data_IF_986081806358
#
_entry.id   IF_986081806358
#
_cell.length_a   1.000
_cell.length_b   1.000
_cell.length_c   1.000
_cell.angle_alpha   90.00
_cell.angle_beta   90.00
_cell.angle_gamma   90.00
#
_symmetry.space_group_name_H-M   'P 1'
#
loop_
_entity.id
_entity.type
_entity.pdbx_description
1 polymer ?
#
# COMPACT_ATOMS: atom_id res chain seq x y z
N UNK A 1 1.81 2.27 48.51
CA UNK A 1 1.23 1.71 47.73
C UNK A 1 0.80 1.48 46.62
N UNK A 2 1.31 3.00 45.78
CA UNK A 2 1.27 3.57 44.57
C UNK A 2 2.48 2.54 44.35
N UNK A 3 3.65 2.56 44.30
CA UNK A 3 5.12 1.85 43.73
C UNK A 3 4.69 0.57 43.58
N UNK A 4 3.83 0.12 44.68
CA UNK A 4 3.40 -1.83 44.74
C UNK A 4 2.62 -1.86 43.60
N UNK A 5 1.45 -1.11 43.46
CA UNK A 5 0.45 -1.37 42.58
C UNK A 5 0.91 -0.87 41.11
N UNK A 6 1.98 0.60 40.84
CA UNK A 6 2.79 0.12 39.83
C UNK A 6 3.51 -0.30 39.17
N UNK A 7 4.36 -1.66 40.10
CA UNK A 7 4.87 -2.77 39.91
C UNK A 7 3.99 -3.77 39.55
N UNK A 8 3.14 -3.80 40.31
CA UNK A 8 2.42 -5.10 39.40
C UNK A 8 1.37 -4.84 38.20
N UNK A 9 1.34 -3.53 37.78
CA UNK A 9 0.90 -3.20 36.30
C UNK A 9 1.86 -3.60 35.41
N UNK A 10 3.41 -2.83 35.46
CA UNK A 10 4.14 -3.04 34.41
C UNK A 10 4.37 -4.88 34.79
N UNK A 11 4.59 -5.75 35.11
CA UNK A 11 4.63 -6.59 35.73
C UNK A 11 3.50 -7.54 34.80
N UNK A 12 2.60 -7.21 35.14
CA UNK A 12 1.01 -7.47 34.41
C UNK A 12 1.42 -7.45 32.37
N UNK A 13 1.58 -5.93 32.16
CA UNK A 13 2.35 -5.60 30.85
C UNK A 13 3.14 -6.35 30.44
N UNK A 14 4.27 -6.57 30.72
CA UNK A 14 5.27 -7.34 30.55
C UNK A 14 5.11 -8.84 30.03
N UNK A 15 3.94 -9.51 30.75
CA UNK A 15 3.91 -10.75 30.95
C UNK A 15 2.46 -11.25 29.79
N UNK A 16 1.47 -10.11 29.84
CA UNK A 16 0.35 -10.12 28.73
C UNK A 16 0.87 -9.72 27.61
N UNK A 17 1.25 -8.63 27.14
CA UNK A 17 1.55 -8.35 25.64
C UNK A 17 2.49 -9.65 24.88
N UNK A 18 3.20 -10.12 25.25
CA UNK A 18 3.95 -11.19 24.99
C UNK A 18 2.52 -12.26 24.32
N UNK A 19 2.07 -12.47 25.50
CA UNK A 19 1.29 -13.27 25.50
C UNK A 19 0.08 -13.44 24.29
N UNK A 20 -0.27 -11.86 24.11
CA UNK A 20 -1.09 -11.40 23.31
C UNK A 20 -0.48 -11.29 21.86
N UNK A 21 0.69 -10.99 21.31
CA UNK A 21 1.50 -10.94 20.24
C UNK A 21 1.16 -12.59 19.52
N UNK A 22 1.30 -13.29 21.03
CA UNK A 22 1.45 -14.70 20.36
C UNK A 22 0.25 -15.28 20.14
N UNK A 23 -1.17 -14.79 20.82
CA UNK A 23 -2.43 -15.05 20.35
C UNK A 23 -2.85 -13.79 18.67
N UNK A 24 -2.06 -12.87 18.93
CA UNK A 24 -2.14 -12.37 17.45
C UNK A 24 -1.98 -13.39 16.13
N UNK A 25 -0.43 -13.43 16.38
CA UNK A 25 -0.25 -14.54 15.72
C UNK A 25 -0.56 -16.07 15.05
N UNK A 26 -0.90 -16.81 16.13
CA UNK A 26 -1.80 -17.93 16.07
C UNK A 26 -3.26 -17.56 15.49
N UNK A 27 -4.13 -16.65 15.97
CA UNK A 27 -5.07 -16.60 15.13
C UNK A 27 -4.87 -15.61 13.56
N UNK A 28 -3.73 -14.82 13.57
CA UNK A 28 -3.56 -14.44 12.19
C UNK A 28 -2.97 -15.49 11.56
N UNK A 29 -2.37 -16.67 11.49
CA UNK A 29 -2.34 -18.25 11.10
C UNK A 29 -3.35 -18.88 10.94
N UNK A 30 -4.59 -19.27 11.65
CA UNK A 30 -5.72 -20.10 11.42
C UNK A 30 -6.68 -18.77 10.50
N UNK A 31 -6.52 -17.77 10.99
CA UNK A 31 -7.11 -17.09 9.58
C UNK A 31 -7.07 -17.09 8.44
N UNK A 32 -5.56 -16.77 8.39
CA UNK A 32 -5.36 -17.00 7.47
C UNK A 32 -5.32 -18.11 6.24
N UNK A 33 -5.60 -19.60 7.00
CA UNK A 33 -5.95 -20.35 6.56
C UNK A 33 -7.05 -20.79 5.88
N UNK A 34 -8.43 -19.94 6.74
CA UNK A 34 -9.57 -19.95 6.03
C UNK A 34 -9.53 -19.28 4.78
N UNK A 35 -8.90 -18.12 4.60
CA UNK A 35 -8.50 -16.95 3.58
C UNK A 35 -7.66 -17.64 2.57
N UNK A 36 -7.18 -18.47 2.36
CA UNK A 36 -5.99 -19.04 0.75
C UNK A 36 -6.27 -20.33 0.66
N UNK A 37 -5.48 -20.49 -0.52
CA UNK A 37 -5.64 -21.57 -1.37
C UNK A 37 -7.19 -21.69 -2.02
N UNK A 38 -7.48 -23.25 -2.25
CA UNK A 38 -8.82 -23.47 -2.83
C UNK A 38 -9.88 -23.05 -2.14
N UNK A 39 -9.71 -23.08 -0.90
CA UNK A 39 -11.38 -22.77 -0.23
C UNK A 39 -10.81 -21.26 -0.30
N UNK A 40 -10.52 -20.21 -1.11
CA UNK A 40 -10.75 -19.10 -1.64
C UNK A 40 -11.52 -18.75 -2.86
N UNK A 41 -11.57 -19.81 -3.44
CA UNK A 41 -12.17 -20.19 -4.89
C UNK A 41 -13.79 -20.15 -4.36
N UNK A 42 -14.09 -20.94 -3.34
CA UNK A 42 -15.17 -20.69 -2.48
C UNK A 42 -16.14 -19.58 -2.47
N UNK A 43 -15.69 -18.46 -2.42
CA UNK A 43 -15.80 -16.71 -2.06
C UNK A 43 -16.14 -16.56 -3.18
N UNK A 44 -16.12 -17.05 -4.75
CA UNK A 44 -16.07 -16.59 -5.72
C UNK A 44 -17.23 -17.77 -6.80
N UNK A 45 -17.46 -19.02 -6.06
CA UNK A 45 -18.63 -20.23 -6.70
C UNK A 45 -20.39 -19.20 -6.76
N UNK A 46 -20.50 -18.41 -5.87
CA UNK A 46 -21.98 -18.08 -6.26
C UNK A 46 -21.98 -17.10 -7.17
N UNK A 47 -23.01 -16.71 -7.69
CA UNK A 47 -23.66 -16.36 -8.90
C UNK A 47 -23.21 -14.94 -8.60
N UNK A 48 -21.76 -14.31 -9.18
CA UNK A 48 -21.72 -13.39 -8.97
C UNK A 48 -22.41 -11.63 -9.47
N UNK A 49 -23.19 -12.16 -10.91
CA UNK A 49 -24.41 -11.27 -10.72
C UNK A 49 -25.39 -10.76 -10.06
N UNK A 50 -25.67 -12.42 -9.53
CA UNK A 50 -26.87 -11.61 -8.26
C UNK A 50 -26.16 -11.63 -6.79
N UNK A 51 -25.03 -11.37 -6.95
CA UNK A 51 -23.98 -11.07 -5.82
C UNK A 51 -24.03 -9.32 -5.94
N UNK A 52 -24.33 -8.85 -6.97
CA UNK A 52 -23.95 -7.31 -7.10
C UNK A 52 -25.26 -6.86 -7.06
N UNK A 53 -25.97 -5.88 -5.74
CA UNK A 53 -27.43 -5.42 -5.75
C UNK A 53 -26.39 -4.08 -5.04
N UNK A 54 -27.47 -3.13 -5.98
CA UNK A 54 -27.66 -1.52 -5.35
C UNK A 54 -25.90 -1.21 -5.14
N UNK A 55 -25.59 -1.84 -6.26
CA UNK A 55 -23.72 -1.10 -6.60
C UNK A 55 -22.96 -1.61 -5.24
N UNK A 56 -23.41 -2.66 -4.47
CA UNK A 56 -22.71 -3.34 -3.26
C UNK A 56 -22.65 -4.97 -3.50
N UNK A 57 -21.14 -5.73 -3.60
CA UNK A 57 -21.41 -7.04 -3.23
C UNK A 57 -21.61 -7.64 -2.19
N UNK A 58 -22.52 -8.30 -1.90
CA UNK A 58 -22.95 -9.19 -1.17
C UNK A 58 -22.19 -10.16 -0.97
N UNK A 59 -21.89 -9.94 0.44
CA UNK A 59 -21.58 -11.31 1.06
C UNK A 59 -22.48 -12.59 1.76
N UNK A 60 -21.64 -13.78 1.63
CA UNK A 60 -22.24 -15.01 2.16
C UNK A 60 -22.36 -14.78 3.50
N UNK A 61 -23.50 -15.26 4.64
CA UNK A 61 -23.70 -15.07 5.41
C UNK A 61 -21.92 -15.69 6.24
N UNK A 62 -21.86 -16.45 5.76
CA UNK A 62 -20.12 -16.98 6.32
C UNK A 62 -19.07 -16.04 5.82
N UNK A 63 -18.87 -15.51 5.16
CA UNK A 63 -18.20 -14.05 4.50
C UNK A 63 -18.00 -13.19 5.57
N UNK A 64 -19.52 -12.83 5.83
CA UNK A 64 -20.09 -11.63 6.70
C UNK A 64 -19.41 -12.07 7.97
N UNK A 65 -19.45 -13.16 8.45
CA UNK A 65 -18.75 -13.69 9.95
C UNK A 65 -17.76 -13.83 10.31
N UNK A 66 -16.59 -14.62 9.11
CA UNK A 66 -15.58 -14.34 9.19
C UNK A 66 -14.86 -12.36 8.91
N UNK A 67 -15.30 -11.95 7.82
CA UNK A 67 -15.33 -10.17 7.86
C UNK A 67 -15.51 -9.58 9.45
N UNK A 68 -16.30 -9.99 10.13
CA UNK A 68 -16.83 -9.48 11.58
C UNK A 68 -16.04 -9.86 12.49
N UNK A 69 -15.44 -10.81 12.20
CA UNK A 69 -14.40 -11.61 13.14
C UNK A 69 -12.86 -11.45 13.02
N UNK A 70 -12.63 -10.58 11.62
CA UNK A 70 -11.14 -9.79 11.56
C UNK A 70 -11.22 -9.00 12.18
N UNK A 71 -12.96 -7.86 11.82
CA UNK A 71 -12.52 -6.65 12.34
C UNK A 71 -12.63 -6.77 13.79
N UNK A 72 -13.13 -7.87 14.82
CA UNK A 72 -13.11 -7.51 15.94
C UNK A 72 -11.57 -7.91 16.39
N UNK A 73 -10.95 -9.15 15.75
CA UNK A 73 -9.31 -9.35 16.52
C UNK A 73 -8.79 -8.00 16.48
N UNK A 74 -8.95 -7.28 14.80
CA UNK A 74 -7.91 -5.93 14.51
C UNK A 74 -8.10 -5.01 15.47
N UNK A 75 -9.49 -4.63 15.56
CA UNK A 75 -9.96 -3.60 16.70
C UNK A 75 -8.87 -3.82 17.76
N UNK A 76 -9.16 -4.86 18.17
CA UNK A 76 -8.79 -5.47 19.49
C UNK A 76 -7.50 -5.63 19.71
N UNK A 77 -6.51 -5.93 18.27
CA UNK A 77 -4.88 -5.35 18.20
C UNK A 77 -4.78 -3.83 18.47
N UNK A 78 -5.65 -3.53 17.61
CA UNK A 78 -5.58 -1.53 17.89
C UNK A 78 -5.67 -1.56 19.27
N UNK A 79 -6.28 -1.68 19.93
CA UNK A 79 -6.83 -1.58 21.61
C UNK A 79 -5.67 -1.67 22.12
N UNK A 80 -5.05 -3.09 22.12
CA UNK A 80 -3.89 -3.46 22.79
C UNK A 80 -3.00 -2.54 22.46
N UNK A 81 -2.54 -2.53 21.15
CA UNK A 81 -1.41 -1.17 20.65
C UNK A 81 -1.42 0.02 21.54
N UNK A 82 -2.62 0.61 21.47
CA UNK A 82 -3.11 1.98 22.52
C UNK A 82 -2.50 2.05 23.78
N UNK A 83 -2.55 0.49 24.13
CA UNK A 83 -3.15 0.22 25.39
C UNK A 83 -1.42 0.07 26.10
N UNK A 84 -0.57 -0.34 24.96
CA UNK A 84 1.22 -0.64 25.00
C UNK A 84 1.77 1.15 25.25
N UNK A 85 1.33 1.72 24.45
CA UNK A 85 1.83 3.06 23.76
C UNK A 85 2.49 4.06 25.74
N UNK A 86 1.35 4.04 26.57
CA UNK A 86 1.47 4.62 27.48
C UNK A 86 3.04 3.63 28.21
N UNK A 87 3.23 2.44 28.10
CA UNK A 87 4.30 1.84 28.92
C UNK A 87 5.60 1.74 28.09
N UNK A 88 5.58 1.54 26.89
CA UNK A 88 6.86 1.87 26.25
C UNK A 88 7.28 3.43 26.27
N UNK A 89 6.34 5.10 26.53
CA UNK A 89 7.27 5.50 26.92
C UNK A 89 7.24 6.14 28.33
N UNK A 90 6.73 5.33 29.42
CA UNK A 90 6.85 5.36 30.87
C UNK A 90 8.14 4.73 30.99
N UNK A 91 8.84 3.64 30.28
CA UNK A 91 9.58 3.28 30.75
C UNK A 91 11.02 3.62 30.75
N UNK A 92 11.47 4.06 29.66
CA UNK A 92 12.50 5.46 28.51
C UNK A 92 12.58 5.91 30.06
N UNK A 93 11.40 7.05 30.19
CA UNK A 93 11.42 8.28 31.30
C UNK A 93 11.57 8.02 32.66
N UNK A 94 11.44 6.87 32.81
CA UNK A 94 11.97 6.60 34.42
C UNK A 94 12.92 6.11 34.23
N UNK A 95 13.97 5.43 33.40
CA UNK A 95 15.27 5.33 33.71
C UNK A 95 16.17 6.55 33.42
N UNK A 96 15.67 7.28 32.46
CA UNK A 96 16.13 9.05 32.74
C UNK A 96 16.01 9.19 33.79
N UNK A 97 15.15 9.37 35.08
CA UNK A 97 15.08 9.87 35.76
C UNK A 97 15.70 9.27 37.31
N UNK A 98 16.21 7.94 37.20
CA UNK A 98 16.93 7.07 38.04
C UNK A 98 18.59 7.20 37.26
N UNK A 99 18.68 7.32 36.20
CA UNK A 99 20.00 7.64 35.89
C UNK A 99 20.24 9.50 35.88
N UNK A 100 19.49 9.88 35.99
CA UNK A 100 20.15 11.57 36.66
C UNK A 100 20.33 11.23 37.91
N UNK A 101 19.26 10.47 38.93
CA UNK A 101 19.81 10.54 40.02
C UNK A 101 21.25 9.93 39.97
N UNK A 102 21.28 9.09 39.51
CA UNK A 102 23.15 7.96 40.10
C UNK A 102 24.06 8.97 39.23
N UNK A 103 23.83 9.95 38.47
CA UNK A 103 24.81 10.97 37.58
C UNK A 103 24.73 12.18 38.99
N UNK A 104 23.64 12.31 39.56
CA UNK A 104 24.18 13.71 40.53
C UNK A 104 24.12 12.89 42.25
N UNK A 105 24.39 11.78 42.42
CA UNK A 105 25.11 11.38 43.49
C UNK A 105 26.41 10.75 43.84
N UNK A 106 27.04 11.64 42.47
CA UNK A 106 28.16 11.75 42.42
C UNK A 106 29.16 10.10 42.84
N UNK A 107 28.46 8.99 43.02
CA UNK A 107 29.11 7.72 43.39
C UNK A 107 29.49 6.93 42.15
N UNK A 108 29.88 5.64 42.58
CA UNK A 108 30.33 4.74 41.40
C UNK A 108 29.27 4.25 40.38
N UNK A 109 27.61 4.95 40.33
CA UNK A 109 26.68 5.17 39.11
C UNK A 109 27.25 5.69 38.23
N UNK A 110 28.08 6.91 38.33
CA UNK A 110 28.19 8.16 37.42
C UNK A 110 28.08 7.38 35.71
N UNK A 111 29.34 6.96 35.32
CA UNK A 111 29.34 6.09 34.38
C UNK A 111 28.27 5.68 33.54
N UNK A 112 27.74 4.45 34.72
CA UNK A 112 26.50 4.15 34.03
C UNK A 112 24.98 5.07 34.17
N UNK A 113 25.08 5.97 34.56
CA UNK A 113 23.89 6.90 35.05
C UNK A 113 23.95 7.70 33.69
N UNK A 114 25.27 8.25 32.75
CA UNK A 114 25.62 8.80 31.76
C UNK A 114 25.12 7.61 30.21
N UNK A 115 25.59 6.49 30.52
CA UNK A 115 25.29 5.53 29.08
C UNK A 115 23.91 5.16 29.20
N UNK A 116 22.68 5.00 30.45
CA UNK A 116 21.59 4.71 30.07
C UNK A 116 20.97 6.35 29.84
N UNK A 117 21.52 7.77 30.09
CA UNK A 117 20.62 8.37 30.02
C UNK A 117 20.84 8.26 28.14
N UNK A 118 22.32 7.96 27.66
CA UNK A 118 22.24 8.67 26.10
C UNK A 118 21.30 7.82 25.52
N UNK A 119 21.38 6.01 26.06
CA UNK A 119 20.58 5.19 25.76
C UNK A 119 19.42 5.51 25.45
N UNK A 120 18.51 6.33 26.55
CA UNK A 120 17.10 6.50 26.33
C UNK A 120 16.53 7.33 25.87
N UNK A 121 17.91 8.86 25.70
CA UNK A 121 17.56 10.14 24.86
C UNK A 121 17.60 9.40 23.48
N UNK A 122 18.36 8.23 22.72
CA UNK A 122 18.48 8.09 21.99
C UNK A 122 16.96 7.33 20.95
N UNK A 123 16.67 6.40 22.13
CA UNK A 123 15.31 5.83 22.12
C UNK A 123 14.30 6.76 22.06
N UNK A 124 13.99 7.82 23.22
CA UNK A 124 12.88 8.90 23.19
C UNK A 124 13.15 9.82 21.61
N UNK A 125 14.09 9.85 21.44
CA UNK A 125 14.37 10.69 20.36
C UNK A 125 13.92 9.72 18.43
N UNK A 126 14.05 8.63 18.86
CA UNK A 126 13.68 7.87 17.42
C UNK A 126 12.16 7.59 17.25
N UNK A 127 11.05 7.75 18.81
CA UNK A 127 10.05 7.62 18.35
C UNK A 127 9.39 9.12 18.31
N UNK A 128 9.54 10.23 18.70
CA UNK A 128 9.44 11.16 18.24
C UNK A 128 10.09 11.69 17.01
N UNK A 129 10.85 11.33 16.69
CA UNK A 129 11.09 11.08 14.60
C UNK A 129 9.96 11.05 14.17
N UNK A 130 9.84 9.64 14.86
CA UNK A 130 9.15 8.68 13.93
C UNK A 130 7.51 9.43 14.04
N UNK A 131 7.46 9.69 14.96
CA UNK A 131 5.87 10.68 15.12
C UNK A 131 5.72 11.92 14.48
N UNK A 132 6.60 12.14 14.34
CA UNK A 132 7.07 13.78 13.23
C UNK A 132 6.42 13.49 11.61
N UNK A 133 7.18 12.48 11.62
CA UNK A 133 7.90 11.87 10.15
C UNK A 133 6.30 12.02 9.60
N UNK A 134 5.57 12.85 8.99
CA UNK A 134 4.32 12.62 7.99
C UNK A 134 5.18 12.79 6.67
N UNK A 135 4.88 11.44 5.93
CA UNK A 135 5.30 11.63 4.33
C UNK A 135 4.90 12.76 3.70
N UNK A 136 5.44 13.60 3.23
CA UNK A 136 5.86 14.82 2.60
C UNK A 136 5.60 14.07 1.03
N UNK A 137 4.23 13.48 0.07
CA UNK A 137 4.14 13.51 -0.86
C UNK A 137 2.58 13.63 -0.96
N UNK A 138 2.72 14.49 -2.47
CA UNK A 138 1.00 14.56 -2.97
C UNK A 138 1.04 13.43 -3.55
N UNK A 139 0.02 12.98 -4.46
CA UNK A 139 -0.31 12.17 -5.28
C UNK A 139 0.59 11.89 -6.57
N UNK A 140 1.78 10.98 -6.64
CA UNK A 140 2.58 11.09 -7.91
C UNK A 140 2.01 11.51 -9.18
N UNK A 141 2.75 12.24 -10.18
CA UNK A 141 2.18 12.81 -11.45
C UNK A 141 1.78 14.18 -11.73
N UNK A 142 1.19 14.74 -12.86
CA UNK A 142 0.78 15.77 -13.27
C UNK A 142 -0.77 15.64 -13.19
N UNK A 143 -1.17 16.60 -12.30
CA UNK A 143 -2.38 16.73 -12.55
C UNK A 143 -2.61 17.20 -13.21
N UNK A 144 -4.50 16.40 -13.98
CA UNK A 144 -5.12 17.07 -15.13
C UNK A 144 -6.40 17.64 -14.57
N UNK A 145 -6.43 18.53 -15.57
CA UNK A 145 -8.28 19.20 -15.11
C UNK A 145 -9.38 18.55 -15.80
N UNK A 146 -10.45 18.60 -15.90
CA UNK A 146 -11.17 17.85 -16.23
C UNK A 146 -11.74 18.54 -17.67
N UNK A 147 -11.91 19.66 -17.69
CA UNK A 147 -11.05 20.95 -19.36
C UNK A 147 -10.35 20.51 -19.93
N UNK A 148 -9.25 19.79 -19.69
CA UNK A 148 -8.09 19.37 -20.39
C UNK A 148 -8.20 17.88 -21.02
N UNK A 149 -9.09 17.19 -19.90
CA UNK A 149 -9.23 15.62 -20.40
C UNK A 149 -10.94 15.06 -20.48
N UNK A 150 -11.68 15.84 -20.77
CA UNK A 150 -13.08 15.30 -20.57
C UNK A 150 -13.67 14.44 -21.10
N UNK A 151 -12.99 13.18 -21.67
CA UNK A 151 -13.12 11.80 -22.10
C UNK A 151 -13.26 10.97 -21.08
N UNK A 152 -11.45 11.10 -20.41
CA UNK A 152 -11.23 10.40 -19.48
C UNK A 152 -11.95 10.60 -18.15
N UNK A 153 -12.16 12.14 -17.51
CA UNK A 153 -13.33 12.22 -16.87
C UNK A 153 -15.17 11.65 -16.95
N UNK A 154 -15.44 12.09 -18.11
CA UNK A 154 -16.31 11.35 -18.58
C UNK A 154 -16.37 9.50 -18.55
N UNK A 155 -15.63 8.70 -18.51
CA UNK A 155 -15.23 7.54 -18.76
C UNK A 155 -14.96 7.21 -17.42
N UNK A 156 -14.36 7.53 -16.38
CA UNK A 156 -14.31 7.71 -14.63
C UNK A 156 -15.38 7.98 -13.90
N UNK A 157 -16.39 8.85 -14.44
CA UNK A 157 -17.79 9.61 -13.91
C UNK A 157 -18.71 7.67 -14.42
N UNK A 158 -18.73 7.15 -15.46
CA UNK A 158 -19.53 6.16 -15.98
C UNK A 158 -19.46 4.89 -15.46
N UNK A 159 -18.06 4.89 -14.72
CA UNK A 159 -17.74 3.76 -14.16
C UNK A 159 -17.77 3.50 -12.81
N UNK A 160 -17.75 4.97 -12.05
CA UNK A 160 -18.43 5.46 -10.55
C UNK A 160 -20.19 5.13 -10.52
N UNK A 161 -20.53 5.55 -11.52
CA UNK A 161 -21.88 5.23 -11.49
C UNK A 161 -22.60 3.79 -11.37
N UNK A 162 -21.36 2.92 -12.51
CA UNK A 162 -21.91 1.53 -12.60
C UNK A 162 -21.71 0.96 -10.87
N UNK A 163 -20.79 1.25 -10.16
CA UNK A 163 -20.28 0.73 -8.92
C UNK A 163 -20.96 1.40 -7.84
N UNK A 164 -21.41 2.65 -8.07
CA UNK A 164 -22.82 3.34 -6.90
C UNK A 164 -21.53 3.47 -6.33
N UNK A 165 -20.56 4.41 -6.35
CA UNK A 165 -19.85 5.16 -5.66
C UNK A 165 -19.34 6.41 -5.97
N UNK A 166 -19.29 7.45 -5.27
CA UNK A 166 -18.70 9.07 -5.20
C UNK A 166 -17.91 9.03 -6.19
N UNK A 167 -17.64 9.81 -7.20
CA UNK A 167 -16.85 10.61 -9.06
C UNK A 167 -15.75 10.90 -8.24
N UNK A 168 -14.79 10.42 -8.93
CA UNK A 168 -13.22 11.05 -8.64
C UNK A 168 -13.02 12.76 -8.65
N UNK A 169 -12.59 13.22 -7.59
CA UNK A 169 -12.39 14.76 -7.65
C UNK A 169 -11.27 15.16 -8.72
N UNK A 170 -10.24 14.68 -8.44
CA UNK A 170 -8.85 14.79 -9.10
C UNK A 170 -7.97 13.77 -9.48
N UNK A 171 -7.77 13.46 -11.32
CA UNK A 171 -7.03 12.98 -11.89
C UNK A 171 -5.26 13.54 -11.48
N UNK A 172 -4.63 12.52 -11.58
CA UNK A 172 -3.03 12.41 -11.98
C UNK A 172 -2.55 11.58 -12.67
N UNK A 173 -2.08 11.79 -13.80
CA UNK A 173 -0.97 10.84 -14.91
C UNK A 173 0.50 10.84 -14.01
N UNK A 174 0.65 9.67 -13.73
CA UNK A 174 1.93 9.31 -13.49
C UNK A 174 3.09 8.04 -14.55
N UNK A 175 4.44 8.62 -14.09
CA UNK A 175 5.01 7.51 -15.61
C UNK A 175 4.84 6.35 -15.45
N UNK A 176 4.68 5.51 -14.66
CA UNK A 176 4.73 3.85 -14.36
C UNK A 176 3.20 3.06 -14.24
N UNK A 177 3.20 1.95 -14.21
CA UNK A 177 1.96 1.06 -14.50
C UNK A 177 0.83 1.61 -13.47
N UNK A 178 1.22 2.14 -12.34
CA UNK A 178 0.45 1.51 -11.28
C UNK A 178 -1.13 2.28 -11.65
N UNK A 179 -1.85 2.17 -11.26
CA UNK A 179 -3.88 2.50 -11.56
C UNK A 179 -4.07 2.26 -9.58
N UNK A 180 -4.44 3.82 -9.19
CA UNK A 180 -4.45 3.70 -7.64
C UNK A 180 -5.88 4.76 -7.75
N UNK A 181 -6.46 4.43 -6.52
CA UNK A 181 -7.54 5.76 -5.85
C UNK A 181 -7.23 6.10 -4.28
N UNK A 182 -6.40 7.17 -4.15
CA UNK A 182 -6.40 7.88 -3.20
C UNK A 182 -7.34 8.23 -2.59
N UNK A 183 -8.43 8.44 -1.07
CA UNK A 183 -8.68 9.12 -0.63
C UNK A 183 -7.95 9.93 0.77
N UNK A 184 -7.80 11.34 0.39
CA UNK A 184 -7.29 12.20 1.29
C UNK A 184 -8.59 12.77 2.18
N UNK A 185 -8.84 12.57 3.51
CA UNK A 185 -9.96 13.07 4.68
C UNK A 185 -8.96 14.63 4.89
N UNK A 186 -9.89 15.21 4.72
CA UNK A 186 -9.35 16.66 5.42
C UNK A 186 -10.35 16.71 7.09
N UNK A 187 -9.47 16.82 7.52
CA UNK A 187 -10.29 17.18 9.65
C UNK A 187 -9.40 16.10 10.18
N UNK A 188 -9.58 16.25 11.81
CA UNK A 188 -8.60 15.38 12.44
C UNK A 188 -8.71 13.92 12.49
N UNK A 189 -7.72 13.58 12.63
CA UNK A 189 -7.88 12.15 12.23
C UNK A 189 -8.17 11.44 11.03
N UNK A 190 -8.62 12.67 10.24
CA UNK A 190 -8.84 12.30 8.62
C UNK A 190 -10.76 11.33 9.18
N UNK A 191 -11.28 11.58 9.45
CA UNK A 191 -12.75 10.87 9.78
C UNK A 191 -14.12 11.77 9.60
N UNK A 192 -13.35 13.10 9.98
CA UNK A 192 -14.52 14.41 9.61
C UNK A 192 -14.36 15.56 9.24
N UNK A 193 -14.11 15.31 7.60
CA UNK A 193 -14.21 16.17 6.97
C UNK A 193 -14.24 15.25 5.24
N UNK A 194 -14.09 16.61 4.39
CA UNK A 194 -14.72 16.46 2.93
C UNK A 194 -13.33 15.62 2.03
N UNK A 195 -14.44 14.83 1.71
CA UNK A 195 -13.84 13.10 1.02
C UNK A 195 -13.03 13.89 0.02
N UNK A 196 -11.50 13.62 -0.48
CA UNK A 196 -11.08 14.42 -1.84
C UNK A 196 -10.24 13.28 -2.63
N UNK A 197 -11.00 12.67 -3.61
CA UNK A 197 -10.25 11.14 -4.54
C UNK A 197 -9.72 11.38 -5.35
N UNK A 198 -8.51 11.17 -5.31
CA UNK A 198 -7.17 11.54 -6.18
C UNK A 198 -7.09 10.03 -7.23
N UNK A 199 -7.21 9.79 -8.26
CA UNK A 199 -6.79 8.66 -8.71
C UNK A 199 -5.40 8.65 -9.74
N UNK A 200 -4.63 8.15 -8.97
CA UNK A 200 -3.62 8.29 -10.03
C UNK A 200 -3.32 7.00 -11.03
N UNK A 201 -3.19 7.78 -12.46
CA UNK A 201 -2.89 6.72 -13.82
C UNK A 201 -1.85 6.55 -14.16
N UNK A 202 -1.51 5.18 -14.09
CA UNK A 202 0.01 5.18 -14.48
C UNK A 202 0.12 5.27 -16.05
N UNK A 203 0.64 5.87 -17.05
CA UNK A 203 0.49 6.19 -18.32
C UNK A 203 0.91 4.47 -19.28
N UNK A 204 2.11 3.88 -18.51
CA UNK A 204 2.27 2.60 -19.23
C UNK A 204 1.19 1.70 -18.78
N UNK A 205 0.37 1.74 -18.17
CA UNK A 205 -0.83 1.19 -17.97
C UNK A 205 -1.77 1.58 -19.27
N UNK A 206 -2.05 2.72 -19.53
CA UNK A 206 -2.88 3.35 -20.64
C UNK A 206 -2.44 2.84 -22.01
N UNK A 207 -1.09 2.80 -21.71
CA UNK A 207 -0.28 1.87 -23.40
C UNK A 207 -1.26 0.41 -23.60
N UNK A 208 -0.91 0.06 -22.25
CA UNK A 208 -0.96 -1.67 -22.86
C UNK A 208 -2.61 -2.24 -22.52
N UNK A 209 -3.36 -1.53 -21.76
CA UNK A 209 -5.09 -1.69 -21.69
C UNK A 209 -5.63 -1.10 -22.77
N UNK A 210 -6.87 -1.83 -23.24
CA UNK A 210 -8.05 -1.36 -23.99
C UNK A 210 -9.16 -0.46 -22.98
N UNK A 211 -9.76 0.56 -22.99
CA UNK A 211 -10.77 1.20 -22.60
C UNK A 211 -11.77 0.58 -21.63
N UNK A 212 -12.17 -1.15 -21.92
CA UNK A 212 -12.80 -1.87 -21.12
C UNK A 212 -12.40 -2.60 -20.25
N UNK A 213 -11.23 -3.19 -20.38
CA UNK A 213 -9.79 -3.38 -19.59
C UNK A 213 -9.88 -2.55 -18.30
N UNK A 214 -9.68 -1.09 -18.76
CA UNK A 214 -9.09 0.06 -17.78
C UNK A 214 -10.05 0.15 -17.32
N UNK A 215 -11.71 0.42 -17.68
CA UNK A 215 -12.76 0.32 -17.04
C UNK A 215 -12.99 -0.75 -15.92
N UNK A 216 -12.42 -2.20 -16.30
CA UNK A 216 -12.62 -3.05 -15.18
C UNK A 216 -11.46 -2.78 -13.84
N UNK A 217 -10.34 -3.03 -14.23
CA UNK A 217 -9.45 -2.04 -13.21
C UNK A 217 -9.91 -1.30 -12.82
N UNK A 218 -9.96 0.14 -12.89
CA UNK A 218 -11.30 1.26 -12.11
C UNK A 218 -12.21 0.79 -11.54
N UNK A 219 -13.05 -0.16 -11.68
CA UNK A 219 -14.18 -0.64 -10.85
C UNK A 219 -13.81 -1.73 -9.84
N UNK A 220 -12.86 -2.19 -9.88
CA UNK A 220 -12.38 -2.61 -9.15
C UNK A 220 -11.07 -1.64 -8.30
N UNK A 221 -10.95 -1.04 -8.11
CA UNK A 221 -10.42 0.34 -7.45
C UNK A 221 -11.60 1.09 -6.61
N UNK A 222 -12.77 1.31 -7.74
CA UNK A 222 -13.51 1.85 -6.81
C UNK A 222 -14.26 0.70 -6.07
N UNK A 223 -14.48 -0.03 -5.90
CA UNK A 223 -15.14 -1.21 -4.83
C UNK A 223 -14.63 -1.27 -3.64
N UNK A 224 -13.42 -0.90 -3.45
CA UNK A 224 -12.92 -0.84 -2.15
C UNK A 224 -13.37 0.77 -1.45
N UNK A 225 -14.59 1.56 -2.11
CA UNK A 225 -14.35 2.63 -1.83
C UNK A 225 -16.37 2.73 -1.73
N UNK A 226 -16.86 1.47 -1.97
CA UNK A 226 -18.19 1.34 -1.68
C UNK A 226 -18.78 0.79 0.02
N UNK A 227 -19.68 1.13 0.00
CA UNK A 227 -20.60 1.00 1.51
C UNK A 227 -19.94 0.20 2.49
N UNK A 228 -19.90 0.75 4.01
CA UNK A 228 -19.31 0.55 4.71
C UNK A 228 -17.86 -0.09 5.33
N UNK A 229 -17.27 -0.76 4.54
CA UNK A 229 -16.26 -1.46 4.87
C UNK A 229 -14.47 -0.40 5.00
N UNK A 230 -15.00 1.12 3.90
CA UNK A 230 -14.10 2.08 3.54
C UNK A 230 -13.49 2.71 4.98
N UNK A 231 -14.14 2.58 5.94
CA UNK A 231 -13.32 3.67 7.22
C UNK A 231 -12.48 2.44 7.87
N UNK A 232 -12.89 1.64 7.92
CA UNK A 232 -11.60 0.44 9.04
C UNK A 232 -10.47 0.02 8.05
N UNK A 233 -10.95 -0.57 6.62
CA UNK A 233 -9.77 -0.44 5.65
C UNK A 233 -8.95 0.65 5.99
N UNK A 234 -9.02 2.18 5.33
CA UNK A 234 -8.43 2.98 5.77
C UNK A 234 -7.54 3.25 7.05
N UNK A 235 -8.15 2.66 7.94
CA UNK A 235 -7.63 3.32 9.98
C UNK A 235 -6.42 1.96 10.03
N UNK A 236 -6.76 0.81 8.91
CA UNK A 236 -5.59 -0.26 9.21
C UNK A 236 -4.57 -0.19 8.21
N UNK A 237 -5.28 0.74 7.15
CA UNK A 237 -4.01 0.98 5.77
C UNK A 237 -2.81 2.23 7.09
N UNK A 238 -3.92 2.96 7.25
CA UNK A 238 -3.09 4.29 8.54
C UNK A 238 -2.02 3.86 9.00
N UNK A 239 -2.73 2.89 10.17
CA UNK A 239 -1.75 2.62 11.02
C UNK A 239 -0.71 1.49 10.79
N UNK A 240 -0.61 0.85 9.22
CA UNK A 240 0.00 -0.12 9.12
C UNK A 240 1.22 1.08 8.43
N UNK A 241 0.80 1.92 7.63
CA UNK A 241 1.75 3.10 7.20
C UNK A 241 2.49 3.83 7.80
N UNK A 242 1.85 3.98 9.16
CA UNK A 242 2.81 5.01 10.08
C UNK A 242 3.97 4.09 11.12
N UNK A 243 3.46 2.56 11.02
CA UNK A 243 4.26 1.96 11.57
C UNK A 243 5.70 1.66 10.80
N UNK A 244 5.21 1.26 9.35
CA UNK A 244 6.20 1.22 8.78
C UNK A 244 6.98 2.43 8.54
N UNK A 245 6.61 3.27 8.52
CA UNK A 245 7.15 4.49 8.23
C UNK A 245 8.54 4.92 9.68
N UNK A 246 7.99 4.26 10.75
CA UNK A 246 8.97 4.64 11.97
C UNK A 246 9.75 3.39 12.21
N UNK A 247 9.23 2.54 11.85
CA UNK A 247 10.53 1.20 11.80
C UNK A 247 11.68 1.70 11.15
N UNK A 248 10.99 1.86 9.64
CA UNK A 248 12.00 2.59 8.49
C UNK A 248 12.89 3.98 9.43
N UNK A 249 12.35 4.61 10.19
CA UNK A 249 13.02 6.11 10.43
C UNK A 249 14.29 5.81 11.53
N UNK A 250 13.29 4.47 12.59
CA UNK A 250 13.99 3.78 13.81
C UNK A 250 15.34 3.34 13.02
N UNK A 251 15.76 2.88 12.02
CA UNK A 251 16.22 1.75 11.14
C UNK A 251 17.14 2.64 10.83
N UNK A 252 16.89 3.71 10.18
CA UNK A 252 17.82 4.76 9.73
C UNK A 252 18.62 5.22 10.79
N UNK A 253 17.49 6.05 11.68
CA UNK A 253 18.31 6.95 12.61
C UNK A 253 19.45 6.01 13.61
N UNK A 254 18.98 4.64 13.96
CA UNK A 254 18.97 4.07 14.76
C UNK A 254 20.70 3.23 14.61
N UNK A 255 20.87 2.96 13.53
CA UNK A 255 22.17 2.12 12.73
C UNK A 255 22.10 0.93 13.78
N UNK A 256 23.44 0.43 14.38
CA UNK A 256 23.41 -0.75 15.12
C UNK A 256 22.80 -0.90 16.52
N UNK A 257 22.25 0.26 17.14
CA UNK A 257 21.68 0.90 18.82
C UNK A 257 20.14 -0.08 17.80
N UNK A 258 20.23 0.07 16.69
CA UNK A 258 18.63 -0.61 16.84
C UNK A 258 18.49 -2.06 17.60
N UNK A 259 19.56 -2.83 17.29
CA UNK A 259 19.78 -4.23 17.70
C UNK A 259 19.30 -4.44 19.18
N UNK A 260 19.86 -3.70 19.65
CA UNK A 260 19.57 -3.75 21.21
C UNK A 260 18.38 -2.42 21.85
N UNK A 261 17.72 -2.01 21.16
CA UNK A 261 16.56 -1.12 21.10
C UNK A 261 14.91 -2.39 21.30
N UNK A 262 14.58 -2.29 22.58
CA UNK A 262 13.91 -2.58 22.95
C UNK A 262 12.29 -2.25 22.37
N UNK A 263 12.29 -1.11 22.26
CA UNK A 263 10.98 -0.38 21.66
C UNK A 263 10.84 -0.70 20.22
N UNK A 264 12.42 -1.01 19.13
CA UNK A 264 12.27 -1.15 18.04
C UNK A 264 12.01 -2.24 17.80
N UNK A 265 12.23 -3.45 18.87
CA UNK A 265 11.94 -4.92 18.36
C UNK A 265 10.11 -5.15 18.95
N UNK A 266 10.12 -4.39 19.73
CA UNK A 266 8.44 -4.14 20.28
C UNK A 266 7.19 -3.93 19.00
N UNK A 267 8.05 -2.75 18.28
CA UNK A 267 7.40 -2.37 17.08
C UNK A 267 7.04 -3.32 15.87
N UNK A 268 8.65 -3.72 15.63
CA UNK A 268 8.86 -4.68 14.68
C UNK A 268 7.67 -6.02 14.44
N UNK A 269 8.00 -6.60 16.00
CA UNK A 269 6.72 -7.71 15.92
C UNK A 269 5.46 -7.72 15.91
N UNK A 270 5.00 -6.29 17.04
CA UNK A 270 3.68 -6.14 17.09
C UNK A 270 3.26 -5.95 15.20
N UNK A 271 4.60 -5.09 14.29
CA UNK A 271 3.69 -4.76 13.15
C UNK A 271 4.16 -5.88 12.25
N UNK A 272 4.44 -7.03 12.28
CA UNK A 272 4.68 -8.60 11.67
C UNK A 272 3.29 -9.27 12.10
N UNK A 273 3.00 -8.97 13.64
CA UNK A 273 2.02 -10.18 13.78
C UNK A 273 0.36 -9.87 13.58
N UNK A 274 0.22 -8.18 13.21
CA UNK A 274 -0.84 -7.37 12.86
C UNK A 274 -0.40 -7.13 10.85
N UNK A 275 0.08 -7.18 10.43
CA UNK A 275 0.35 -7.87 9.53
C UNK A 275 -0.33 -8.97 9.14
N UNK A 276 0.31 -9.95 9.78
CA UNK A 276 -0.41 -11.58 9.49
C UNK A 276 -1.83 -11.53 9.39
N UNK A 277 -2.69 -11.09 10.86
CA UNK A 277 -3.71 -10.65 11.02
C UNK A 277 -4.68 -9.81 9.95
N UNK A 278 -3.83 -8.69 10.15
CA UNK A 278 -4.83 -7.73 8.46
C UNK A 278 -4.84 -8.40 7.69
N UNK A 279 -3.73 -9.24 7.10
CA UNK A 279 -3.68 -9.96 5.31
C UNK A 279 -4.61 -10.77 5.17
N UNK A 280 -5.41 -11.79 6.14
CA UNK A 280 -6.71 -12.35 5.62
C UNK A 280 -7.64 -11.33 4.99
N UNK A 281 -8.30 -10.56 5.73
CA UNK A 281 -8.76 -9.49 5.91
C UNK A 281 -8.91 -8.94 5.01
N UNK A 282 -7.52 -8.44 4.24
CA UNK A 282 -7.45 -7.28 3.14
C UNK A 282 -7.28 -8.74 1.89
N UNK A 283 -7.14 -9.67 2.21
CA UNK A 283 -7.55 -10.44 0.75
C UNK A 283 -8.87 -10.98 0.11
N UNK A 284 -9.70 -10.69 1.25
CA UNK A 284 -10.99 -10.64 0.87
C UNK A 284 -11.71 -9.61 0.08
N UNK A 285 -10.95 -8.52 0.78
CA UNK A 285 -12.02 -7.51 0.23
C UNK A 285 -11.03 -6.99 -1.69
N UNK A 286 -10.07 -7.27 -1.88
CA UNK A 286 -9.78 -8.00 -3.14
C UNK A 286 -10.56 -8.58 -3.53
N UNK A 287 -10.73 -10.04 -3.64
CA UNK A 287 -11.64 -10.95 -3.73
C UNK A 287 -13.68 -10.35 -4.23
N UNK A 288 -13.63 -9.07 -3.46
CA UNK A 288 -15.07 -8.44 -3.44
C UNK A 288 -15.03 -7.51 -4.17
N UNK A 289 -13.42 -6.96 -4.28
CA UNK A 289 -13.22 -5.87 -5.70
C UNK A 289 -13.46 -6.50 -6.60
N UNK A 290 -12.77 -7.64 -6.94
CA UNK A 290 -12.50 -8.55 -8.44
C UNK A 290 -14.57 -8.96 -8.64
N UNK A 291 -15.24 -9.44 -7.95
CA UNK A 291 -16.37 -9.80 -8.33
C UNK A 291 -17.82 -8.25 -8.40
N UNK A 292 -16.53 -7.25 -7.99
CA UNK A 292 -17.51 -6.51 -8.54
C UNK A 292 -17.34 -5.63 -9.87
N UNK A 293 -16.13 -5.90 -10.48
CA UNK A 293 -15.33 -5.82 -11.78
C UNK A 293 -15.61 -6.76 -12.63
N UNK A 294 -15.87 -8.21 -11.80
CA UNK A 294 -15.95 -9.26 -13.11
C UNK A 294 -17.67 -9.09 -13.55
N UNK A 295 -18.68 -8.32 -12.67
CA UNK A 295 -19.84 -8.51 -12.51
C UNK A 295 -20.62 -7.61 -13.66
N UNK A 296 -19.96 -6.30 -13.39
CA UNK A 296 -19.81 -5.06 -14.80
C UNK A 296 -19.23 -5.31 -15.74
N UNK A 297 -17.48 -5.54 -15.77
CA UNK A 297 -17.17 -5.92 -16.93
C UNK A 297 -16.64 -7.01 -17.55
N UNK A 298 -16.98 -8.30 -17.38
CA UNK A 298 -16.88 -9.55 -17.53
C UNK A 298 -15.80 -10.31 -17.15
N UNK A 299 -15.70 -11.22 -16.98
CA UNK A 299 -14.37 -12.21 -16.27
C UNK A 299 -13.22 -12.03 -17.24
N UNK A 300 -13.57 -12.75 -18.21
CA UNK A 300 -12.50 -12.65 -20.23
C UNK A 300 -11.53 -11.06 -19.49
N UNK A 301 -12.37 -10.03 -19.40
CA UNK A 301 -12.09 -8.62 -19.78
C UNK A 301 -11.40 -8.19 -18.49
N UNK A 302 -11.66 -8.42 -17.28
CA UNK A 302 -10.93 -8.45 -15.94
C UNK A 302 -9.72 -9.04 -15.77
N UNK A 303 -9.91 -10.73 -16.24
CA UNK A 303 -8.86 -11.21 -16.12
C UNK A 303 -7.50 -10.40 -17.06
N UNK A 304 -7.79 -10.11 -18.33
CA UNK A 304 -6.96 -10.07 -19.42
C UNK A 304 -5.96 -8.75 -18.85
N UNK A 305 -6.73 -7.44 -18.22
CA UNK A 305 -6.96 -5.98 -18.01
C UNK A 305 -5.58 -6.54 -17.01
N UNK A 306 -6.09 -7.93 -15.65
CA UNK A 306 -4.84 -7.81 -14.75
C UNK A 306 -3.97 -8.46 -15.22
N UNK A 307 -3.86 -9.22 -15.96
CA UNK A 307 -2.69 -9.59 -16.52
C UNK A 307 -1.81 -9.18 -17.08
N UNK A 308 -2.36 -8.25 -17.85
CA UNK A 308 -1.56 -7.03 -18.83
C UNK A 308 -0.87 -5.61 -17.87
N UNK A 309 -1.59 -5.22 -16.79
CA UNK A 309 -0.96 -4.41 -15.57
C UNK A 309 0.26 -5.20 -14.85
N UNK A 310 0.09 -6.46 -14.47
CA UNK A 310 1.04 -6.84 -13.83
C UNK A 310 2.29 -7.68 -14.62
N UNK A 311 2.58 -7.65 -16.03
CA UNK A 311 3.36 -7.95 -16.92
C UNK A 311 3.25 -7.01 -18.04
N UNK A 312 2.71 -6.61 -18.91
CA UNK A 312 3.64 -5.90 -20.02
C UNK A 312 3.27 -4.47 -19.50
N UNK A 313 2.30 -3.93 -18.72
CA UNK A 313 2.66 -2.39 -18.09
C UNK A 313 3.83 -2.38 -17.47
N UNK A 314 3.77 -3.45 -16.58
CA UNK A 314 5.56 -3.56 -15.39
C UNK A 314 6.22 -3.43 -15.98
N UNK A 315 6.89 -4.41 -17.74
CA UNK A 315 7.78 -4.86 -18.26
C UNK A 315 8.36 -3.14 -19.03
N UNK A 316 7.06 -2.85 -19.50
CA UNK A 316 6.78 -1.27 -20.16
C UNK A 316 7.66 -0.11 -18.76
N UNK A 317 6.99 0.05 -18.02
CA UNK A 317 7.16 0.66 -16.92
C UNK A 317 9.36 0.68 -16.45
N UNK A 318 9.44 -0.69 -16.66
CA UNK A 318 10.95 -0.98 -16.08
C UNK A 318 12.21 -0.66 -17.12
N UNK A 319 11.67 -0.87 -18.11
CA UNK A 319 12.21 -0.54 -19.30
C UNK A 319 12.49 1.12 -19.48
N UNK A 320 11.13 1.72 -18.83
CA UNK A 320 11.04 3.22 -19.37
C UNK A 320 12.21 3.86 -18.44
N UNK A 321 12.01 3.35 -16.78
CA UNK A 321 12.79 3.30 -16.07
C UNK A 321 14.30 3.34 -15.74
N UNK A 322 14.88 2.04 -16.77
CA UNK A 322 16.15 1.92 -16.88
C UNK A 322 16.66 2.89 -18.01
N UNK A 323 16.51 2.74 -18.94
CA UNK A 323 16.48 3.86 -19.99
C UNK A 323 16.19 5.49 -19.30
N UNK A 324 15.64 5.62 -18.90
CA UNK A 324 16.03 7.09 -18.16
C UNK A 324 17.05 7.31 -17.44
N UNK A 325 17.35 5.66 -16.35
CA UNK A 325 18.01 5.88 -15.44
C UNK A 325 19.48 6.13 -16.31
N UNK A 326 19.83 5.20 -17.51
CA UNK A 326 21.22 5.26 -18.20
C UNK A 326 21.33 6.75 -18.90
N UNK A 327 20.14 7.30 -19.72
CA UNK A 327 20.61 8.43 -19.94
C UNK A 327 21.24 9.79 -18.91
N UNK A 328 20.55 8.96 -17.78
CA UNK A 328 21.11 10.23 -16.62
C UNK A 328 22.05 10.03 -16.38
N UNK A 329 22.97 8.89 -16.28
CA UNK A 329 24.25 8.12 -16.01
C UNK A 329 25.17 8.81 -17.19
N UNK A 330 24.83 8.31 -18.61
CA UNK A 330 25.53 8.72 -19.64
C UNK A 330 25.22 10.16 -19.97
N UNK A 331 25.00 11.48 -18.99
CA UNK A 331 24.56 12.71 -19.38
C UNK A 331 23.92 13.34 -20.94
N UNK A 332 23.35 12.20 -20.91
CA UNK A 332 22.84 12.05 -22.91
C UNK A 332 21.44 12.70 -22.79
N UNK A 333 20.80 13.99 -22.24
CA UNK A 333 19.59 14.66 -21.87
C UNK A 333 18.94 14.98 -23.27
N UNK A 334 18.53 13.65 -24.12
CA UNK A 334 17.66 14.70 -25.74
C UNK A 334 16.48 14.66 -25.17
N UNK A 335 16.07 15.83 -25.70
CA UNK A 335 14.43 16.13 -25.55
C UNK A 335 13.36 15.88 -26.05
N UNK A 336 13.37 13.69 -26.02
CA UNK A 336 13.05 13.41 -26.74
C UNK A 336 11.29 12.67 -26.11
N UNK A 337 10.47 12.25 -26.30
CA UNK A 337 9.54 11.03 -25.79
C UNK A 337 9.92 10.17 -25.54
N UNK A 338 10.09 10.09 -24.41
CA UNK A 338 10.60 8.94 -23.65
C UNK A 338 9.73 7.85 -23.62
N UNK A 339 8.10 8.13 -23.73
CA UNK A 339 7.46 6.53 -24.37
C UNK A 339 7.36 6.28 -25.71
N UNK A 340 7.48 6.83 -26.82
CA UNK A 340 8.11 6.40 -27.95
C UNK A 340 9.48 6.20 -27.83
N UNK A 341 10.18 6.60 -27.64
CA UNK A 341 11.31 5.94 -27.55
C UNK A 341 11.46 4.27 -26.74
N UNK A 342 10.93 4.23 -25.99
CA UNK A 342 10.65 3.11 -25.03
C UNK A 342 9.85 2.02 -25.89
N UNK A 343 8.74 2.72 -26.29
CA UNK A 343 7.95 1.47 -27.40
C UNK A 343 8.85 1.18 -28.86
N UNK A 344 9.32 2.61 -29.38
CA UNK A 344 10.62 1.81 -30.28
C UNK A 344 11.34 0.55 -30.02
N UNK A 345 12.26 0.51 -28.80
CA UNK A 345 12.88 -0.39 -27.80
C UNK A 345 12.54 -1.46 -27.39
N UNK A 346 10.84 -1.47 -27.07
CA UNK A 346 10.93 -2.88 -26.97
C UNK A 346 9.73 -3.65 -28.08
N UNK A 347 10.06 -2.68 -29.13
CA UNK A 347 9.22 -3.26 -30.70
C UNK A 347 10.78 -3.67 -31.14
N UNK A 348 12.08 -3.37 -30.94
CA UNK A 348 12.98 -3.54 -31.76
C UNK A 348 13.72 -4.92 -30.74
N UNK A 349 13.57 -4.64 -29.70
CA UNK A 349 14.62 -5.38 -29.10
C UNK A 349 14.19 -6.51 -27.97
N UNK A 350 12.71 -6.46 -27.47
CA UNK A 350 11.89 -7.10 -26.70
C UNK A 350 11.25 -8.23 -27.76
N UNK A 351 12.06 -9.73 -27.66
CA UNK A 351 10.98 -10.54 -28.65
C UNK A 351 9.78 -11.62 -27.78
N UNK A 352 9.08 -10.63 -26.86
CA UNK A 352 8.17 -11.01 -26.24
C UNK A 352 8.90 -12.00 -24.90
N UNK A 353 9.93 -12.70 -24.61
CA UNK A 353 9.79 -13.50 -24.21
C UNK A 353 10.43 -13.05 -22.43
N UNK A 354 10.55 -11.64 -22.49
CA UNK A 354 10.50 -11.08 -20.98
C UNK A 354 9.46 -11.05 -20.30
N UNK A 355 7.83 -10.75 -21.58
CA UNK A 355 6.90 -10.72 -20.81
C UNK A 355 6.48 -12.31 -20.59
N UNK A 356 6.50 -13.48 -21.18
CA UNK A 356 6.27 -14.23 -20.77
C UNK A 356 7.11 -14.79 -19.99
N UNK A 357 8.38 -14.64 -19.73
CA UNK A 357 9.37 -15.01 -18.02
C UNK A 357 8.22 -14.30 -16.87
N UNK A 358 8.29 -12.78 -17.41
CA UNK A 358 7.67 -12.28 -15.81
C UNK A 358 6.22 -13.11 -15.71
N UNK A 359 5.43 -13.44 -16.79
CA UNK A 359 4.13 -14.09 -16.49
C UNK A 359 4.42 -15.21 -15.79
N UNK A 360 5.18 -15.88 -16.46
CA UNK A 360 5.60 -17.20 -15.72
C UNK A 360 6.31 -17.23 -13.84
N UNK A 361 6.92 -16.00 -14.00
CA UNK A 361 7.64 -16.11 -12.26
C UNK A 361 6.02 -15.54 -11.91
N UNK A 362 5.08 -14.54 -12.03
CA UNK A 362 3.98 -14.04 -11.15
C UNK A 362 2.73 -15.50 -11.13
N UNK A 363 2.71 -15.89 -12.17
CA UNK A 363 1.61 -16.72 -12.18
C UNK A 363 2.06 -18.09 -11.36
N UNK A 364 3.35 -18.16 -11.05
CA UNK A 364 4.29 -19.70 -9.96
C UNK A 364 4.29 -18.58 -9.04
N UNK A 365 3.96 -17.48 -8.20
CA UNK A 365 4.58 -17.04 -7.45
C UNK A 365 3.79 -17.71 -6.06
N UNK A 366 4.48 -18.23 -5.00
CA UNK A 366 4.12 -19.00 -3.94
C UNK A 366 3.30 -17.89 -3.24
N UNK A 367 2.28 -18.20 -2.71
CA UNK A 367 1.54 -17.21 -1.85
C UNK A 367 1.86 -17.31 -0.46
N UNK A 368 2.40 -16.37 0.26
CA UNK A 368 2.76 -15.86 1.20
C UNK A 368 1.68 -15.25 2.54
N UNK A 369 1.49 -16.00 4.04
CA UNK A 369 1.11 -15.71 4.69
C UNK A 369 0.63 -14.02 4.78
N UNK A 370 1.37 -13.53 4.93
CA UNK A 370 1.84 -12.41 4.94
C UNK A 370 1.36 -11.34 3.96
N UNK A 371 0.93 -12.07 2.73
CA UNK A 371 0.52 -11.03 1.75
C UNK A 371 -0.68 -10.69 2.10
N UNK A 372 -0.68 -9.47 1.55
CA UNK A 372 -2.02 -8.69 1.27
C UNK A 372 -3.14 -8.58 0.60
N UNK A 373 -2.75 -9.35 -0.76
CA UNK A 373 -3.05 -9.27 -1.79
C UNK A 373 -3.06 -11.27 -2.28
N UNK A 374 -4.34 -11.45 -2.24
CA UNK A 374 -3.85 -12.66 -3.20
C UNK A 374 -3.33 -12.69 -4.57
N UNK A 375 -2.56 -13.63 -4.62
CA UNK A 375 -1.28 -14.11 -6.15
C UNK A 375 -2.48 -13.97 -7.42
N UNK A 376 -1.98 -13.29 -8.65
CA UNK A 376 -2.42 -13.35 -9.11
C UNK A 376 -3.21 -14.63 -9.78
N UNK A 377 -2.63 -15.80 -9.62
CA UNK A 377 -2.96 -16.79 -10.40
C UNK A 377 -4.24 -17.23 -9.48
N UNK A 378 -4.24 -16.79 -8.59
CA UNK A 378 -5.33 -17.23 -7.70
C UNK A 378 -6.60 -16.50 -8.14
N UNK A 379 -6.27 -15.39 -8.01
CA UNK A 379 -7.72 -14.20 -8.64
C UNK A 379 -8.03 -14.67 -9.92
N UNK A 380 -6.87 -15.03 -10.55
CA UNK A 380 -7.34 -15.66 -12.44
C UNK A 380 -7.95 -16.89 -12.16
N UNK A 381 -7.72 -17.73 -11.54
CA UNK A 381 -8.38 -18.96 -11.05
C UNK A 381 -9.62 -18.76 -10.74
N UNK A 382 -9.87 -17.64 -9.79
CA UNK A 382 -11.50 -17.46 -9.14
C UNK A 382 -12.90 -16.71 -10.24
N UNK A 383 -12.07 -16.19 -11.52
CA UNK A 383 -12.95 -16.07 -12.37
C UNK A 383 -13.41 -16.56 -13.55
N UNK A 384 -13.90 -18.08 -13.03
CA UNK A 384 -14.02 -18.99 -13.99
C UNK A 384 -16.05 -18.79 -13.72
N UNK A 385 -16.89 -18.93 -15.03
CA UNK A 385 -17.58 -19.22 -14.94
C UNK A 385 -19.15 -17.72 -15.13
N UNK A 386 -18.68 -16.59 -15.63
CA UNK A 386 -19.61 -15.75 -15.83
C UNK A 386 -19.32 -15.09 -17.33
N UNK A 387 -20.39 -15.09 -17.80
CA UNK A 387 -20.95 -14.30 -19.61
C UNK A 387 -19.97 -13.15 -19.72
N UNK A 388 -19.15 -13.33 -20.83
CA UNK A 388 -18.87 -12.33 -21.75
C UNK A 388 -19.20 -11.08 -21.99
N UNK A 389 -18.94 -9.87 -21.56
CA UNK A 389 -18.98 -8.48 -22.12
C UNK A 389 -17.45 -8.13 -23.39
N UNK A 390 -18.06 -8.63 -24.51
CA UNK A 390 -17.13 -8.65 -25.70
C UNK A 390 -17.21 -7.13 -26.28
N UNK A 391 -15.14 -6.90 -26.02
CA UNK A 391 -14.68 -5.40 -26.52
C UNK A 391 -15.08 -5.63 -27.56
N UNK A 392 -15.75 -5.08 -28.71
CA UNK A 392 -16.00 -5.32 -29.65
C UNK A 392 -15.11 -4.37 -30.61
N UNK A 393 -14.71 -2.98 -29.59
CA UNK A 393 -14.33 -2.05 -30.44
C UNK A 393 -12.52 -2.36 -30.04
N UNK A 394 -12.04 -2.72 -29.17
CA UNK A 394 -10.54 -2.83 -28.92
C UNK A 394 -10.03 -1.38 -28.95
N UNK A 395 -10.42 -0.13 -28.93
CA UNK A 395 -9.94 0.64 -28.31
C UNK A 395 -8.93 0.98 -27.50
N UNK A 396 -7.82 1.68 -27.54
CA UNK A 396 -6.35 1.53 -26.65
C UNK A 396 -7.34 2.36 -25.67
N UNK A 397 -6.83 2.57 -24.11
CA UNK A 397 -7.11 3.35 -23.20
C UNK A 397 -6.22 4.60 -23.06
N UNK A 398 -5.38 4.86 -23.81
CA UNK A 398 -4.64 5.81 -24.65
C UNK A 398 -5.47 6.51 -25.67
N UNK A 399 -6.15 5.77 -26.06
CA UNK A 399 -7.22 6.92 -26.93
C UNK A 399 -8.23 8.08 -26.13
N UNK A 400 -8.71 8.11 -24.51
CA UNK A 400 -9.00 8.83 -23.85
C UNK A 400 -8.04 10.04 -23.70
N UNK A 401 -6.84 9.98 -23.84
CA UNK A 401 -6.21 11.32 -23.69
C UNK A 401 -6.21 12.18 -25.26
N UNK A 402 -6.54 12.94 -24.89
CA UNK A 402 -6.93 14.33 -26.30
C UNK A 402 -5.72 14.92 -27.22
N UNK A 403 -4.30 14.70 -26.56
CA UNK A 403 -2.49 15.13 -26.85
C UNK A 403 -1.94 13.82 -26.19
N UNK A 404 -1.83 12.77 -26.98
CA UNK A 404 -1.49 11.93 -26.48
C UNK A 404 0.38 11.85 -26.45
N UNK A 405 0.68 12.67 -27.15
CA UNK A 405 2.59 13.02 -27.64
C UNK A 405 2.61 14.35 -26.83
N UNK A 406 1.82 15.50 -26.66
CA UNK A 406 1.93 16.44 -25.48
C UNK A 406 2.26 15.63 -24.29
N UNK A 407 1.45 14.88 -23.69
CA UNK A 407 1.19 14.70 -22.59
C UNK A 407 2.32 13.58 -22.10
N UNK A 408 2.48 12.63 -22.52
CA UNK A 408 3.97 11.72 -22.76
C UNK A 408 5.19 12.79 -22.70
N UNK A 409 5.73 13.78 -23.36
CA UNK A 409 6.67 14.47 -23.10
C UNK A 409 6.35 15.21 -21.97
N UNK A 410 5.34 15.55 -21.11
CA UNK A 410 5.44 16.85 -19.94
C UNK A 410 5.66 15.45 -18.96
N UNK A 411 5.40 14.34 -19.31
CA UNK A 411 5.25 12.90 -18.19
C UNK A 411 7.02 13.13 -18.22
N UNK A 412 7.78 13.04 -19.41
CA UNK A 412 8.99 12.56 -19.42
C UNK A 412 10.14 13.82 -18.68
N UNK A 413 9.19 15.03 -19.27
CA UNK A 413 10.06 16.04 -18.24
C UNK A 413 9.68 15.64 -16.48
N UNK A 414 8.75 15.09 -16.19
CA UNK A 414 8.08 14.88 -14.52
C UNK A 414 8.84 13.87 -13.94
N UNK A 415 9.13 12.68 -14.82
CA UNK A 415 10.24 12.09 -14.09
C UNK A 415 11.31 11.87 -13.97
N UNK A 416 12.00 12.80 -15.80
CA UNK A 416 13.56 13.08 -15.10
C UNK A 416 13.77 14.42 -14.45
N UNK A 417 12.78 15.40 -13.78
CA UNK A 417 12.80 16.28 -12.67
C UNK A 417 13.07 15.37 -11.11
N UNK A 418 11.96 14.55 -11.30
CA UNK A 418 11.87 13.59 -10.26
C UNK A 418 13.38 13.06 -9.97
N UNK A 419 13.66 12.85 -10.94
CA UNK A 419 14.98 11.51 -11.08
C UNK A 419 16.22 12.02 -10.36
N UNK A 420 16.52 13.18 -11.28
CA UNK A 420 17.68 14.78 -10.72
C UNK A 420 17.60 14.99 -9.16
N UNK A 421 16.29 15.12 -8.76
CA UNK A 421 16.01 15.52 -7.13
C UNK A 421 16.31 14.28 -6.41
N UNK A 422 16.18 13.04 -6.99
CA UNK A 422 16.21 11.99 -6.17
C UNK A 422 17.89 11.64 -5.73
N UNK A 423 18.49 11.88 -7.29
CA UNK A 423 19.82 11.73 -7.44
C UNK A 423 20.80 12.78 -6.47
N UNK A 424 20.34 13.91 -6.68
CA UNK A 424 20.97 15.18 -5.80
C UNK A 424 20.71 15.10 -4.51
N UNK A 425 19.70 14.56 -3.65
CA UNK A 425 19.23 13.96 -2.47
C UNK A 425 20.59 12.92 -1.82
N UNK A 426 20.29 12.04 -3.02
CA UNK A 426 21.54 10.67 -2.50
C UNK A 426 22.82 11.06 -2.72
N UNK A 427 23.31 11.96 -3.49
CA UNK A 427 24.97 12.82 -3.49
C UNK A 427 24.47 13.48 -1.99
N UNK A 428 23.78 14.10 -2.12
CA UNK A 428 23.95 15.46 -0.60
C UNK A 428 23.88 14.41 0.68
N UNK A 429 22.99 13.05 0.93
CA UNK A 429 23.00 12.35 2.14
C UNK A 429 24.80 11.71 1.71
N UNK A 430 25.46 11.36 1.01
CA UNK A 430 26.80 10.50 0.63
C UNK A 430 27.42 11.97 1.01
N UNK A 431 27.72 12.89 1.02
CA UNK A 431 28.76 14.07 0.94
C UNK A 431 28.51 14.22 2.78
N UNK A 432 27.22 14.70 2.84
CA UNK A 432 26.77 14.84 4.17
C UNK A 432 27.53 13.54 5.24
N UNK A 433 27.61 12.12 4.69
CA UNK A 433 27.91 11.19 5.59
C UNK A 433 29.34 11.29 5.53
N UNK A 434 30.37 11.95 4.92
CA UNK A 434 31.85 11.94 4.64
C UNK A 434 32.62 12.92 5.87
N UNK A 435 31.78 13.40 6.45
CA UNK A 435 32.28 14.55 7.63
C UNK A 435 31.86 13.97 8.62
#
# INVERSE_FOLDING_TARGET
MFASIFGFLILGAILLYPAWLVFMAVMGVIMASVTRGDRSLEWMEEDIRQSVKEGAVQRTQAEYIISHLYLALILLGIFFFYLSVPFLLLFPVLLLFVSLGAIASGGGGFRGGIFILLFCGTMLWSIIRGLFTFGGGGPPGIRIRRKEEPKLYRMTDAVAARVDTDPIDRIYLAPGAEICVFQTGRGPFGILGVKDRALVIGMCSLHTLTILEFQAILAHEYAHFGHGDTKISRLIHQVMLSMAQTLETMAQTGGWLRLINPIYWFLFLYFKTFSLMTAGYSRSQEYLADRMAIAIYGSNTFKKALIKVATEATVMEECLMQREFDAIAEMNFKKTNAYEENRHFMATHLDGRRVKKLYKRIVNEPGSIFSSHPTIRERVNATKGINEVTDSTRKPAVALIRNLRATEISLSKYLRKNFRRLVKHLIDMYEANQY
#
